data_IF_075941355930
#
_entry.id   IF_075941355930
#
_cell.length_a   1.000
_cell.length_b   1.000
_cell.length_c   1.000
_cell.angle_alpha   90.00
_cell.angle_beta   90.00
_cell.angle_gamma   90.00
#
_symmetry.space_group_name_H-M   'P 1'
#
loop_
_entity.id
_entity.type
_entity.pdbx_description
1 polymer ?
#
# COMPACT_ATOMS: atom_id res chain seq x y z
N UNK A 1 12.07 5.15 10.60
CA UNK A 1 13.19 3.74 9.92
C UNK A 1 13.44 4.45 8.67
N UNK A 2 14.69 4.68 8.30
CA UNK A 2 15.45 4.81 6.54
C UNK A 2 15.90 3.53 7.19
N UNK A 3 15.62 3.15 5.42
CA UNK A 3 16.04 2.16 5.15
C UNK A 3 17.30 1.89 4.32
N UNK A 4 18.47 1.41 4.93
CA UNK A 4 19.97 1.10 4.64
C UNK A 4 19.52 1.41 3.19
N UNK A 5 20.68 1.99 2.72
CA UNK A 5 20.54 2.38 0.91
C UNK A 5 19.70 2.81 -0.06
N UNK A 6 18.65 3.28 1.32
CA UNK A 6 16.92 3.71 0.47
C UNK A 6 17.25 4.82 -0.43
N UNK A 7 18.48 5.67 0.01
CA UNK A 7 18.36 7.51 -0.86
C UNK A 7 19.41 6.57 -2.11
N UNK A 8 20.18 5.95 -2.18
CA UNK A 8 21.01 5.39 -3.25
C UNK A 8 20.01 4.65 -4.55
N UNK A 9 18.87 4.12 -3.97
CA UNK A 9 17.92 3.10 -4.80
C UNK A 9 16.98 4.02 -5.10
N UNK A 10 16.53 5.02 -4.77
CA UNK A 10 15.58 6.34 -4.95
C UNK A 10 16.51 7.01 -5.98
N UNK A 11 17.70 7.49 -5.92
CA UNK A 11 18.27 8.13 -6.91
C UNK A 11 18.51 7.53 -8.40
N UNK A 12 18.61 6.30 -8.61
CA UNK A 12 18.30 5.04 -9.53
C UNK A 12 17.02 5.30 -10.34
N UNK A 13 16.27 4.72 -9.62
CA UNK A 13 14.86 5.05 -9.66
C UNK A 13 14.21 6.31 -10.35
N UNK A 14 14.90 7.79 -9.64
CA UNK A 14 14.47 8.99 -9.87
C UNK A 14 15.14 8.82 -11.44
N UNK A 15 16.49 8.08 -12.26
CA UNK A 15 17.10 8.45 -13.26
C UNK A 15 16.29 7.43 -14.31
N UNK A 16 15.84 6.23 -13.79
CA UNK A 16 15.76 5.36 -14.72
C UNK A 16 14.19 5.26 -15.37
N UNK A 17 13.07 6.12 -14.57
CA UNK A 17 11.89 6.57 -14.82
C UNK A 17 11.57 7.99 -14.72
N UNK A 18 12.92 8.61 -15.05
CA UNK A 18 12.35 10.59 -15.62
C UNK A 18 11.59 10.90 -14.35
N UNK A 19 11.46 10.29 -13.10
CA UNK A 19 10.86 10.85 -12.06
C UNK A 19 11.46 12.20 -11.18
N UNK A 20 10.77 13.20 -10.31
CA UNK A 20 10.97 14.71 -10.01
C UNK A 20 11.03 14.52 -8.83
N UNK A 21 12.27 14.29 -7.95
CA UNK A 21 12.30 14.78 -6.58
C UNK A 21 11.26 15.86 -5.89
N UNK A 22 11.06 16.90 -6.96
CA UNK A 22 10.50 18.41 -6.24
C UNK A 22 8.96 17.78 -6.28
N UNK A 23 8.71 16.79 -7.74
CA UNK A 23 7.02 16.19 -7.42
C UNK A 23 6.73 15.81 -6.59
N UNK A 24 7.37 14.88 -5.97
CA UNK A 24 7.65 13.61 -5.17
C UNK A 24 7.40 14.57 -3.36
N UNK A 25 8.24 15.43 -3.47
CA UNK A 25 8.40 15.95 -1.94
C UNK A 25 6.97 17.06 -2.15
N UNK A 26 6.58 17.90 -3.38
CA UNK A 26 5.85 18.61 -3.21
C UNK A 26 4.04 17.62 -2.80
N UNK A 27 3.94 16.86 -3.23
CA UNK A 27 2.61 15.70 -2.97
C UNK A 27 3.24 14.90 -1.65
N UNK A 28 4.04 15.02 -0.94
CA UNK A 28 4.97 14.32 0.54
C UNK A 28 3.80 15.71 0.93
N UNK A 29 4.44 16.26 0.82
CA UNK A 29 4.02 17.91 1.68
C UNK A 29 2.18 18.15 1.89
N UNK A 30 1.75 17.91 0.57
CA UNK A 30 0.57 17.74 0.20
C UNK A 30 -0.37 16.75 1.10
N UNK A 31 0.18 15.51 1.11
CA UNK A 31 -0.81 14.87 1.91
C UNK A 31 -0.57 14.69 3.28
N UNK A 32 0.63 15.16 3.79
CA UNK A 32 0.71 15.62 5.35
C UNK A 32 -0.02 16.73 5.55
N UNK A 33 -0.35 17.59 4.76
CA UNK A 33 -1.62 18.68 5.35
C UNK A 33 -3.05 18.22 5.45
N UNK A 34 -3.10 16.62 4.55
CA UNK A 34 -4.67 16.30 4.47
C UNK A 34 -4.83 15.17 5.30
N UNK A 35 -4.02 14.91 6.11
CA UNK A 35 -3.99 13.09 6.73
C UNK A 35 -4.57 13.54 8.32
N UNK A 36 -5.90 13.00 8.72
CA UNK A 36 -6.62 12.41 9.64
C UNK A 36 -5.65 12.46 10.92
N UNK A 37 -5.81 13.81 11.98
CA UNK A 37 -5.07 14.08 13.03
C UNK A 37 -5.07 12.66 14.17
N UNK A 38 -6.14 12.08 13.87
CA UNK A 38 -6.78 10.95 14.96
C UNK A 38 -6.03 9.60 14.67
N UNK A 39 -5.59 8.95 13.39
CA UNK A 39 -4.80 7.99 13.25
C UNK A 39 -3.42 7.65 14.38
N UNK A 40 -3.45 6.79 14.76
CA UNK A 40 -1.97 6.23 15.15
C UNK A 40 -1.37 5.31 14.87
N UNK A 41 -0.19 5.12 14.61
CA UNK A 41 0.47 4.34 13.84
C UNK A 41 1.08 2.85 14.47
N UNK A 42 0.24 2.90 16.03
CA UNK A 42 0.19 1.82 16.82
C UNK A 42 -0.74 0.93 16.51
N UNK A 43 -1.67 1.32 15.74
CA UNK A 43 -2.79 0.49 15.42
C UNK A 43 -2.41 -0.35 14.20
N UNK A 44 -1.23 -0.14 13.33
CA UNK A 44 -0.95 -0.78 12.36
C UNK A 44 0.16 -2.07 13.27
N UNK A 45 0.71 -1.46 14.32
CA UNK A 45 1.88 -2.27 15.06
C UNK A 45 0.98 -3.47 15.89
N UNK A 46 -0.20 -3.38 16.23
CA UNK A 46 -1.28 -4.19 16.88
C UNK A 46 -1.65 -5.26 15.75
N UNK A 47 -1.89 -4.91 14.25
CA UNK A 47 -2.07 -5.89 13.48
C UNK A 47 -0.86 -7.01 13.02
N UNK A 48 0.11 -6.14 13.24
CA UNK A 48 1.67 -6.85 12.84
C UNK A 48 2.43 -7.53 13.75
N UNK A 49 2.73 -6.81 14.42
CA UNK A 49 3.71 -6.90 15.33
C UNK A 49 3.72 -8.63 15.71
N UNK A 50 4.98 -9.58 15.61
CA UNK A 50 5.04 -10.19 15.84
C UNK A 50 4.06 -11.95 15.44
N UNK A 51 2.45 -11.30 14.72
CA UNK A 51 2.23 -12.04 14.10
C UNK A 51 2.36 -12.68 12.27
N UNK A 52 1.70 -13.48 12.06
CA UNK A 52 1.63 -13.87 10.41
C UNK A 52 0.77 -12.71 10.29
N UNK A 53 1.03 -12.96 9.00
CA UNK A 53 0.35 -11.66 7.94
C UNK A 53 0.20 -12.09 6.55
N UNK A 54 -0.85 -12.11 6.00
CA UNK A 54 -0.94 -12.31 4.11
C UNK A 54 -0.83 -10.83 3.63
N UNK A 55 0.00 -10.55 2.95
CA UNK A 55 0.13 -9.82 1.93
C UNK A 55 -0.32 -10.34 0.46
N UNK A 56 -1.34 -9.31 0.24
CA UNK A 56 -1.76 -9.65 -1.31
C UNK A 56 -1.81 -9.38 -2.11
N UNK A 57 -1.26 -9.53 -3.26
CA UNK A 57 -1.38 -8.60 -4.68
C UNK A 57 -2.34 -8.93 -5.93
N UNK A 58 -2.07 -8.50 -7.00
CA UNK A 58 -3.80 -8.61 -8.50
C UNK A 58 -2.72 -9.83 -8.83
N UNK A 59 -1.50 -10.37 -8.90
CA UNK A 59 -0.99 -11.45 -9.62
C UNK A 59 -2.25 -12.32 -10.25
N UNK A 60 -2.17 -13.24 -11.38
CA UNK A 60 -2.46 -14.15 -11.89
C UNK A 60 -3.06 -15.46 -11.04
N UNK A 61 -2.51 -15.40 -10.13
CA UNK A 61 -2.87 -16.41 -8.94
C UNK A 61 -3.32 -15.84 -7.92
N UNK A 62 -4.27 -14.76 -8.06
CA UNK A 62 -4.60 -14.30 -6.74
C UNK A 62 -6.52 -15.43 -6.54
N UNK A 63 -7.17 -15.28 -7.77
CA UNK A 63 -8.02 -16.22 -8.01
C UNK A 63 -8.26 -17.29 -6.79
N UNK A 64 -7.09 -18.05 -7.15
CA UNK A 64 -6.82 -19.64 -6.66
C UNK A 64 -6.68 -19.32 -4.80
N UNK A 65 -6.10 -18.37 -4.67
CA UNK A 65 -5.89 -18.06 -3.02
C UNK A 65 -6.57 -17.23 -2.37
N UNK A 66 -8.05 -17.12 -2.50
CA UNK A 66 -8.89 -16.79 -2.49
C UNK A 66 -9.97 -17.58 -1.13
N UNK A 67 -9.34 -19.41 -1.32
CA UNK A 67 -10.48 -20.07 -0.73
C UNK A 67 -9.65 -19.87 0.72
N UNK A 68 -7.79 -20.14 0.52
CA UNK A 68 -6.84 -19.80 1.55
C UNK A 68 -7.45 -18.65 2.55
N UNK A 69 -8.09 -17.53 1.79
CA UNK A 69 -8.22 -16.18 2.57
C UNK A 69 -9.28 -16.69 3.47
N UNK A 70 -10.63 -16.82 2.90
CA UNK A 70 -11.98 -17.40 3.73
C UNK A 70 -11.52 -18.03 4.41
N UNK A 71 -10.51 -19.42 4.37
CA UNK A 71 -10.47 -20.08 5.35
C UNK A 71 -9.57 -19.79 6.50
N UNK A 72 -8.92 -18.60 6.64
CA UNK A 72 -7.67 -17.97 7.47
C UNK A 72 -8.39 -16.39 7.33
N UNK A 73 -9.46 -16.27 8.16
CA UNK A 73 -10.34 -14.88 8.49
C UNK A 73 -9.43 -14.40 9.29
N UNK A 74 -8.88 -14.31 10.56
CA UNK A 74 -8.33 -14.12 11.99
C UNK A 74 -6.72 -13.58 11.23
N UNK A 75 -6.14 -14.21 9.92
CA UNK A 75 -4.53 -13.91 9.66
C UNK A 75 -5.03 -11.88 9.47
N UNK A 76 -4.35 -11.60 9.69
CA UNK A 76 -4.00 -9.97 8.68
C UNK A 76 -3.66 -9.95 7.48
N UNK A 77 -4.84 -9.08 7.06
CA UNK A 77 -5.00 -8.68 5.55
C UNK A 77 -4.00 -7.67 5.16
N UNK A 78 -3.18 -7.41 4.35
CA UNK A 78 -2.24 -6.58 3.79
C UNK A 78 -2.47 -6.46 2.37
N UNK A 79 -3.27 -5.57 1.69
CA UNK A 79 -3.66 -5.42 0.37
C UNK A 79 -3.01 -4.46 -0.37
N UNK A 80 -2.17 -4.99 -1.32
CA UNK A 80 -2.16 -3.86 -2.68
C UNK A 80 -3.37 -3.75 -3.19
N UNK A 81 -3.33 -1.87 -3.42
CA UNK A 81 -4.51 -1.52 -4.24
C UNK A 81 -5.06 -2.37 -5.52
N UNK A 82 -4.42 -3.06 -6.26
CA UNK A 82 -4.90 -3.56 -7.52
C UNK A 82 -5.62 -4.48 -7.03
N UNK A 83 -5.50 -5.38 -5.68
CA UNK A 83 -5.78 -6.56 -5.64
C UNK A 83 -7.29 -6.19 -4.29
N UNK A 84 -7.22 -5.01 -4.26
CA UNK A 84 -8.68 -4.41 -2.93
C UNK A 84 -9.92 -4.67 -3.71
N UNK A 85 -10.03 -4.53 -5.30
CA UNK A 85 -11.08 -4.94 -5.81
C UNK A 85 -11.79 -6.54 -5.59
N UNK A 86 -10.60 -7.27 -6.19
CA UNK A 86 -11.22 -8.61 -5.88
C UNK A 86 -11.19 -9.05 -4.06
N UNK A 87 -10.77 -8.68 -3.43
CA UNK A 87 -10.83 -8.75 -1.88
C UNK A 87 -12.25 -8.42 -1.71
N UNK A 88 -13.17 -7.45 -2.29
CA UNK A 88 -14.27 -6.97 -1.90
C UNK A 88 -15.35 -7.75 -2.26
N UNK A 89 -15.24 -7.97 -3.90
CA UNK A 89 -15.71 -8.35 -4.73
C UNK A 89 -16.43 -10.04 -3.88
N UNK A 90 -15.30 -10.49 -3.47
CA UNK A 90 -15.68 -11.94 -2.85
C UNK A 90 -16.22 -12.08 -1.07
N UNK A 91 -16.62 -10.99 -0.94
CA UNK A 91 -16.88 -10.91 0.54
C UNK A 91 -15.59 -10.78 1.47
N UNK A 92 -14.25 -10.63 1.36
CA UNK A 92 -13.27 -10.58 2.48
C UNK A 92 -13.49 -8.75 2.69
N UNK A 93 -12.64 -8.62 3.87
CA UNK A 93 -12.25 -7.43 4.21
C UNK A 93 -10.98 -7.06 4.43
N UNK A 94 -10.06 -6.18 4.18
CA UNK A 94 -8.59 -6.09 3.80
C UNK A 94 -8.75 -5.41 5.21
N UNK A 95 -7.74 -5.57 6.62
CA UNK A 95 -6.92 -5.43 7.15
C UNK A 95 -6.69 -3.61 7.03
N UNK A 96 -5.27 -3.60 5.85
CA UNK A 96 -4.49 -2.91 5.67
C UNK A 96 -4.86 -2.85 3.66
N UNK A 97 -5.07 -1.47 3.26
CA UNK A 97 -5.00 -1.36 2.11
C UNK A 97 -3.74 -0.02 1.70
N UNK A 98 -2.57 -0.62 0.82
CA UNK A 98 -1.24 0.19 0.87
C UNK A 98 -1.75 0.69 -1.06
N UNK A 99 -2.14 1.74 -1.12
CA UNK A 99 -2.20 2.56 -2.35
C UNK A 99 -1.60 3.61 -2.44
N UNK A 100 -1.24 3.91 -4.27
CA UNK A 100 -1.30 5.22 -4.66
C UNK A 100 -2.50 6.00 -5.34
N UNK A 101 -3.26 5.27 -4.87
CA UNK A 101 -4.82 5.96 -5.58
C UNK A 101 -4.76 5.73 -6.58
N UNK A 102 -4.05 4.90 -7.16
CA UNK A 102 -4.51 4.81 -8.97
C UNK A 102 -5.12 3.30 -9.33
N UNK A 103 -5.78 2.89 -8.06
CA UNK A 103 -6.52 1.57 -8.28
C UNK A 103 -8.06 1.76 -8.71
N UNK A 104 -8.62 0.83 -8.63
CA UNK A 104 -10.45 0.91 -8.30
C UNK A 104 -11.02 2.07 -6.99
N UNK A 105 -11.43 3.31 -8.01
CA UNK A 105 -11.23 3.92 -6.97
C UNK A 105 -13.06 4.26 -6.45
N UNK A 106 -13.62 3.05 -6.41
CA UNK A 106 -14.74 2.80 -5.91
C UNK A 106 -14.70 2.14 -4.77
N UNK A 107 -14.00 1.17 -5.05
CA UNK A 107 -13.37 -0.15 -3.77
C UNK A 107 -12.59 0.84 -2.60
N UNK A 108 -11.51 1.86 -3.31
CA UNK A 108 -10.80 2.56 -2.29
C UNK A 108 -11.75 2.95 -1.57
N UNK A 109 -12.61 3.77 -2.05
CA UNK A 109 -13.67 4.95 -1.36
C UNK A 109 -14.69 3.99 -0.38
N UNK A 110 -14.82 2.37 -0.82
CA UNK A 110 -15.76 1.92 0.10
C UNK A 110 -15.25 1.32 1.29
N UNK A 111 -13.50 0.92 0.61
CA UNK A 111 -12.25 0.27 2.22
C UNK A 111 -11.98 1.48 3.16
N UNK A 112 -11.90 2.70 2.34
CA UNK A 112 -12.14 3.79 2.97
C UNK A 112 -12.75 4.08 4.60
N UNK A 113 -13.99 4.33 4.20
CA UNK A 113 -15.22 4.59 5.37
C UNK A 113 -14.97 3.61 6.16
N UNK A 114 -14.73 2.33 6.08
CA UNK A 114 -14.49 1.06 7.09
C UNK A 114 -13.75 1.76 7.90
N UNK A 115 -13.87 0.69 8.73
CA UNK A 115 -12.09 0.64 9.83
C UNK A 115 -10.80 -0.38 9.14
N UNK A 116 -10.55 -0.63 8.08
CA UNK A 116 -9.37 -0.82 7.01
C UNK A 116 -8.98 0.34 7.16
N UNK A 117 -7.39 0.32 7.28
CA UNK A 117 -6.35 1.30 7.57
C UNK A 117 -5.49 1.28 6.16
N UNK A 118 -5.89 2.89 5.94
CA UNK A 118 -5.63 3.34 4.46
C UNK A 118 -4.06 3.72 4.77
N UNK A 119 -2.87 2.88 4.35
CA UNK A 119 -1.88 3.41 3.61
C UNK A 119 -1.24 4.03 2.36
N UNK A 120 -1.33 5.63 2.31
CA UNK A 120 -1.54 6.01 1.34
C UNK A 120 -0.28 6.63 0.47
N UNK A 121 0.40 6.60 -0.46
CA UNK A 121 1.21 6.53 -0.96
C UNK A 121 1.57 8.01 -1.77
N UNK A 122 2.26 8.68 -1.75
CA UNK A 122 2.37 10.03 -2.30
C UNK A 122 3.45 10.10 -3.13
N UNK A 123 3.42 10.49 -4.20
CA UNK A 123 4.63 10.71 -5.21
C UNK A 123 4.27 11.54 -6.23
N UNK A 124 5.22 12.40 -7.69
CA UNK A 124 4.62 12.97 -8.27
C UNK A 124 3.46 12.87 -9.09
N UNK A 125 3.21 11.59 -9.38
CA UNK A 125 1.94 11.51 -10.56
C UNK A 125 0.53 11.11 -10.00
N UNK A 126 0.35 10.91 -8.82
CA UNK A 126 -0.56 10.54 -7.79
C UNK A 126 -1.56 12.33 -7.13
N UNK A 127 -0.34 13.33 -7.63
CA UNK A 127 -0.87 14.64 -6.58
C UNK A 127 -2.09 14.87 -6.90
N UNK A 128 -3.26 14.95 -7.66
CA UNK A 128 -4.18 15.42 -7.94
C UNK A 128 -4.77 14.18 -7.20
N UNK A 129 -4.85 12.93 -7.45
CA UNK A 129 -5.53 11.94 -6.35
C UNK A 129 -5.65 11.80 -4.38
N UNK A 130 -4.35 12.85 -4.29
CA UNK A 130 -4.28 13.00 -2.76
C UNK A 130 -5.20 13.54 -1.95
N UNK A 131 -6.20 14.39 -2.62
CA UNK A 131 -7.56 14.69 -1.86
C UNK A 131 -8.18 14.21 -1.44
N UNK A 132 -8.44 12.84 -2.29
CA UNK A 132 -9.37 11.51 -1.58
C UNK A 132 -8.80 10.58 -0.27
N UNK A 133 -7.65 11.19 0.52
CA UNK A 133 -7.43 10.39 1.86
C UNK A 133 -8.66 11.28 2.97
N UNK A 134 -9.28 12.66 2.41
CA UNK A 134 -10.25 13.16 3.31
C UNK A 134 -11.51 12.17 3.49
N UNK A 135 -11.70 11.53 3.18
CA UNK A 135 -13.17 10.62 2.94
C UNK A 135 -12.76 9.26 3.53
N UNK A 136 -11.21 8.92 3.91
CA UNK A 136 -10.73 7.45 4.60
C UNK A 136 -10.84 7.72 6.51
N UNK A 137 -11.47 6.84 6.95
CA UNK A 137 -11.92 6.93 7.77
C UNK A 137 -10.75 6.88 8.64
N UNK A 138 -9.62 5.90 8.62
CA UNK A 138 -8.51 5.55 9.25
C UNK A 138 -7.28 5.91 8.02
N UNK A 139 -6.54 6.53 7.99
CA UNK A 139 -4.88 7.13 7.05
C UNK A 139 -3.75 7.37 7.48
N UNK A 140 -3.24 6.88 6.79
CA UNK A 140 -1.55 7.05 7.25
C UNK A 140 -0.64 7.69 5.71
N UNK A 141 0.27 8.39 5.43
CA UNK A 141 0.73 8.73 4.76
C UNK A 141 2.04 8.11 4.43
N UNK A 142 2.73 7.82 3.31
CA UNK A 142 3.51 7.31 2.95
C UNK A 142 4.54 7.63 1.45
N UNK A 143 6.06 8.34 1.51
CA UNK A 143 6.57 8.43 0.56
C UNK A 143 7.85 7.70 0.28
N UNK A 144 8.00 7.87 -1.02
CA UNK A 144 9.19 7.41 -1.46
C UNK A 144 10.85 8.56 -1.05
N UNK A 145 10.70 9.88 -0.47
CA UNK A 145 11.18 10.74 -0.50
C UNK A 145 11.77 10.51 1.19
N UNK A 146 11.97 11.72 1.58
CA UNK A 146 12.35 11.92 2.45
C UNK A 146 11.09 12.24 3.66
N UNK A 147 10.99 11.64 5.10
CA UNK A 147 9.71 12.08 5.51
C UNK A 147 9.69 13.03 6.17
N UNK A 148 8.32 13.30 5.90
CA UNK A 148 7.77 14.46 6.74
C UNK A 148 6.76 14.64 7.68
N UNK A 149 6.48 14.92 8.64
CA UNK A 149 6.01 15.68 9.55
C UNK A 149 5.05 14.21 9.60
N UNK A 150 3.95 13.42 9.37
CA UNK A 150 3.22 12.45 9.56
C UNK A 150 3.47 11.15 8.49
N UNK A 151 3.57 11.76 7.53
CA UNK A 151 4.21 11.12 6.37
C UNK A 151 5.96 10.25 6.75
N UNK A 152 5.53 8.78 6.62
CA UNK A 152 6.70 8.28 6.66
C UNK A 152 7.52 7.18 5.39
N UNK A 153 8.53 6.66 5.27
CA UNK A 153 8.97 6.46 4.87
C UNK A 153 9.38 4.90 4.83
N UNK A 154 9.08 3.69 4.46
CA UNK A 154 8.79 2.05 4.75
C UNK A 154 9.77 1.15 3.53
N UNK A 155 9.84 2.30 2.24
CA UNK A 155 10.71 1.51 1.59
C UNK A 155 9.44 0.90 0.48
N UNK A 156 10.16 0.16 -0.43
CA UNK A 156 9.21 0.09 -1.51
C UNK A 156 8.97 0.48 -2.66
N UNK A 157 8.72 0.05 -3.96
CA UNK A 157 8.39 0.84 -4.99
C UNK A 157 6.59 0.88 -5.69
N UNK A 158 6.60 -0.26 -5.72
CA UNK A 158 5.07 -0.82 -6.47
C UNK A 158 4.58 -1.01 -4.49
N UNK A 159 3.06 -0.99 -4.94
CA UNK A 159 2.26 -1.20 -3.77
C UNK A 159 2.17 -3.02 -3.20
N UNK A 160 2.85 -4.07 -3.98
CA UNK A 160 2.86 -5.11 -3.73
C UNK A 160 4.10 -4.91 -2.97
N UNK A 161 5.01 -4.40 -3.45
CA UNK A 161 6.76 -4.75 -2.00
C UNK A 161 6.53 -3.57 -1.19
N UNK A 162 5.90 -2.71 -1.05
CA UNK A 162 5.53 -1.87 -0.09
C UNK A 162 4.36 -2.45 0.81
N UNK A 163 3.96 -3.15 0.90
CA UNK A 163 2.92 -4.01 1.50
C UNK A 163 3.52 -5.13 2.27
N UNK A 164 5.17 -5.47 1.51
CA UNK A 164 6.23 -6.45 2.27
C UNK A 164 6.81 -5.66 2.93
N UNK A 165 7.64 -4.63 2.78
CA UNK A 165 8.36 -3.32 3.81
C UNK A 165 7.61 -3.13 4.63
N UNK A 166 6.44 -2.58 5.17
CA UNK A 166 5.59 -2.42 5.83
C UNK A 166 5.52 -3.26 6.74
N UNK A 167 4.88 -4.77 6.40
CA UNK A 167 5.19 -5.63 7.20
C UNK A 167 6.43 -6.39 7.74
N UNK A 168 7.50 -6.09 7.34
CA UNK A 168 8.49 -5.76 7.74
C UNK A 168 9.04 -5.06 9.03
N UNK A 169 8.91 -4.08 8.19
CA UNK A 169 9.17 -2.44 9.37
C UNK A 169 8.07 -2.70 11.03
N UNK A 170 7.05 -3.16 10.78
CA UNK A 170 6.47 -3.43 11.86
C UNK A 170 6.66 -4.91 12.99
N UNK A 171 7.67 -5.53 12.50
CA UNK A 171 8.36 -7.02 12.61
C UNK A 171 7.44 -7.91 12.48
N UNK A 172 6.36 -8.90 11.11
CA UNK A 172 5.49 -9.33 11.28
C UNK A 172 6.55 -10.85 11.63
N UNK A 173 5.64 -11.62 12.46
CA UNK A 173 6.91 -13.36 12.72
C UNK A 173 6.93 -13.51 11.45
N UNK A 174 5.82 -13.38 10.37
CA UNK A 174 5.93 -14.00 9.00
C UNK A 174 5.27 -13.65 8.08
N UNK A 175 5.21 -13.38 7.06
CA UNK A 175 5.10 -12.83 5.71
C UNK A 175 4.54 -14.04 4.64
N UNK A 176 3.59 -13.79 4.43
CA UNK A 176 2.53 -14.80 3.77
C UNK A 176 2.51 -14.09 1.91
N UNK A 177 3.09 -14.02 0.94
CA UNK A 177 2.72 -13.88 -0.15
C UNK A 177 1.43 -14.37 -0.91
N UNK A 178 0.24 -13.58 -1.48
CA UNK A 178 -0.90 -14.65 -2.01
C UNK A 178 -1.09 -13.91 -3.60
N UNK A 179 -1.69 -14.18 -4.46
CA UNK A 179 -1.26 -13.42 -5.77
C UNK A 179 -0.34 -12.11 -6.29
N UNK A 180 1.19 -12.77 -5.79
CA UNK A 180 2.26 -11.67 -5.91
C UNK A 180 3.12 -12.80 -7.09
N UNK A 181 2.81 -12.44 -8.25
CA UNK A 181 3.30 -13.27 -8.63
C UNK A 181 4.94 -12.83 -9.57
N UNK A 182 5.60 -13.46 -10.34
CA UNK A 182 6.35 -12.85 -10.70
C UNK A 182 6.55 -13.46 -12.60
N UNK A 183 6.49 -12.90 -13.56
CA UNK A 183 6.77 -12.95 -14.79
C UNK A 183 5.71 -12.12 -15.65
N UNK A 184 5.42 -12.86 -17.13
CA UNK A 184 4.91 -11.86 -17.76
C UNK A 184 3.39 -11.92 -18.09
N UNK A 185 2.76 -12.84 -16.95
CA UNK A 185 1.25 -13.02 -16.97
C UNK A 185 1.35 -11.85 -16.33
N UNK A 186 -0.38 -10.91 -16.86
CA UNK A 186 -0.70 -10.04 -16.03
C UNK A 186 -2.58 -10.46 -15.64
N UNK A 187 -2.56 -10.21 -14.16
CA UNK A 187 -3.96 -10.73 -13.53
C UNK A 187 -5.10 -10.11 -13.58
N UNK A 188 -6.40 -10.33 -13.28
CA UNK A 188 -7.31 -10.08 -14.17
C UNK A 188 -7.65 -8.56 -13.18
N UNK A 189 -6.85 -8.31 -12.32
CA UNK A 189 -7.01 -6.97 -11.25
C UNK A 189 -5.71 -6.33 -11.32
N UNK A 190 -4.84 -6.91 -12.20
CA UNK A 190 -3.40 -5.91 -12.20
C UNK A 190 -3.86 -4.84 -13.10
N UNK A 191 -3.14 -3.52 -13.21
CA UNK A 191 -3.04 -2.69 -14.31
C UNK A 191 -1.86 -3.07 -14.91
N UNK A 192 -2.39 -2.89 -16.26
CA UNK A 192 -1.54 -3.06 -17.73
C UNK A 192 -0.95 -1.64 -17.59
N UNK A 193 0.31 -1.12 -17.15
CA UNK A 193 0.83 -0.41 -17.50
C UNK A 193 1.69 -0.52 -18.76
N UNK A 194 0.95 0.62 -19.70
CA UNK A 194 1.38 0.29 -20.54
C UNK A 194 2.82 1.24 -20.58
N UNK A 195 3.95 0.89 -20.63
CA UNK A 195 5.42 1.69 -20.85
C UNK A 195 5.89 2.64 -21.88
#
# INVERSE_FOLDING_TARGET
MTIVGWESKYREILKDFGYSRKKDNQSCKLLNSLLPKKMRITKIRDLIENKPVFVIGAGPSLPFCLSVLKKHKKITKIVADGATKAIIENGLKPDIVVTDLDGDIISLKKTGRTNTIMVVHAHGDNSEKIHFVKNFKNCIGTTQTKPMGRVRNFGGFTDGDRCVFLASSFKAKKIILLGMDFGTRIGKYSKITVA
#
